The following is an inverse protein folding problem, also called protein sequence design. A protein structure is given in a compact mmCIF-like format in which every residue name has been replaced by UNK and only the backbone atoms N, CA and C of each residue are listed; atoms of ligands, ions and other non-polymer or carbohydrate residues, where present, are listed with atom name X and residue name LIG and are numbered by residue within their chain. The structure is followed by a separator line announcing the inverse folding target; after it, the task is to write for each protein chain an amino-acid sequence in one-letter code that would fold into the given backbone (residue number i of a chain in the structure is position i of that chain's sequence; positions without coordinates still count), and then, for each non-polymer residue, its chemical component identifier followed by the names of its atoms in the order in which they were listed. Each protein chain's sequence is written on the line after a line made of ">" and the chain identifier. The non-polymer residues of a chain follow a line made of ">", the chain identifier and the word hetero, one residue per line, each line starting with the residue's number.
data_IF_263456622667
#
_entry.id   IF_263456622667
#
_cell.length_a   1.000
_cell.length_b   1.000
_cell.length_c   1.000
_cell.angle_alpha   90.00
_cell.angle_beta   90.00
_cell.angle_gamma   90.00
#
_symmetry.space_group_name_H-M   'P 1'
#
loop_
_entity.id
_entity.type
_entity.pdbx_description
1 polymer ?
#
# COMPACT_ATOMS: atom_id res chain seq x y z
N UNK A 1 -25.61 2.26 -16.78
CA UNK A 1 -24.62 2.51 -15.42
C UNK A 1 -23.22 3.33 -16.01
N UNK A 2 -23.17 4.41 -16.48
CA UNK A 2 -22.34 5.57 -16.87
C UNK A 2 -20.76 4.40 -16.42
N UNK A 3 -19.70 4.24 -16.63
CA UNK A 3 -18.22 3.38 -16.39
C UNK A 3 -17.49 4.03 -15.71
N UNK A 4 -17.92 5.84 -15.65
CA UNK A 4 -17.49 6.82 -14.65
C UNK A 4 -18.18 6.41 -13.10
N UNK A 5 -19.30 6.27 -12.71
CA UNK A 5 -20.06 5.84 -11.85
C UNK A 5 -19.08 4.29 -10.98
N UNK A 6 -18.66 3.30 -12.02
CA UNK A 6 -18.34 2.10 -11.75
C UNK A 6 -16.84 2.30 -11.20
N UNK A 7 -16.37 3.03 -11.91
CA UNK A 7 -15.00 2.72 -11.82
C UNK A 7 -14.40 4.20 -10.42
N UNK A 8 -15.19 5.25 -10.01
CA UNK A 8 -15.37 5.59 -8.80
C UNK A 8 -16.03 4.73 -7.74
N UNK A 9 -17.00 4.13 -7.91
CA UNK A 9 -17.53 2.79 -7.08
C UNK A 9 -16.14 1.82 -6.58
N UNK A 10 -15.37 1.70 -7.78
CA UNK A 10 -14.10 0.62 -7.48
C UNK A 10 -13.53 0.90 -6.48
N UNK A 11 -13.30 2.40 -7.08
CA UNK A 11 -12.00 3.05 -6.08
C UNK A 11 -12.15 3.45 -4.74
N UNK A 12 -13.61 3.29 -4.32
CA UNK A 12 -14.17 3.50 -2.81
C UNK A 12 -14.01 2.89 -1.98
N UNK A 13 -13.76 1.18 -3.00
CA UNK A 13 -13.78 -0.02 -2.55
C UNK A 13 -12.41 -0.26 -2.20
N UNK A 14 -11.54 -0.02 -3.17
CA UNK A 14 -10.23 -0.15 -2.69
C UNK A 14 -9.83 0.76 -1.75
N UNK A 15 -10.21 2.33 -1.75
CA UNK A 15 -9.54 2.85 -0.88
C UNK A 15 -10.31 2.84 0.74
N UNK A 16 -11.56 2.20 1.06
CA UNK A 16 -12.17 1.30 2.26
C UNK A 16 -11.23 0.58 2.36
N UNK A 17 -10.76 -0.54 1.89
CA UNK A 17 -9.88 -1.82 2.23
C UNK A 17 -8.14 -1.40 2.76
N UNK A 18 -7.79 -0.52 1.82
CA UNK A 18 -6.40 0.12 2.38
C UNK A 18 -6.53 0.56 3.80
N UNK A 19 -7.67 1.63 4.58
CA UNK A 19 -7.65 2.30 5.50
C UNK A 19 -8.17 1.26 6.12
N UNK A 20 -8.62 0.30 6.24
CA UNK A 20 -8.91 -1.19 6.93
C UNK A 20 -6.94 -2.24 7.31
N UNK A 21 -6.75 -2.18 6.03
CA UNK A 21 -4.97 -2.46 5.96
C UNK A 21 -4.57 -1.79 6.40
N UNK A 22 -4.24 -0.34 6.90
CA UNK A 22 -3.72 0.78 7.57
C UNK A 22 -4.08 0.88 8.94
N UNK A 23 -5.08 0.54 9.38
CA UNK A 23 -5.59 0.58 10.84
C UNK A 23 -5.38 -0.70 11.25
N UNK A 24 -5.52 -1.79 10.64
CA UNK A 24 -5.00 -3.24 11.76
C UNK A 24 -3.21 -3.06 11.14
N UNK A 25 -2.63 -2.10 10.60
CA UNK A 25 -1.04 -2.11 10.67
C UNK A 25 -0.83 -1.15 12.22
N UNK A 26 -1.91 -0.06 12.29
CA UNK A 26 -1.71 1.26 13.43
C UNK A 26 -1.33 0.05 14.40
N UNK A 27 -2.49 -1.11 14.47
CA UNK A 27 -2.77 -1.80 15.57
C UNK A 27 -1.89 -2.59 16.09
N UNK A 28 -1.17 -3.20 15.04
CA UNK A 28 0.02 -4.32 15.07
C UNK A 28 1.18 -3.27 15.25
N UNK A 29 1.37 -1.95 15.19
CA UNK A 29 2.04 -1.66 15.39
C UNK A 29 2.31 -0.55 17.24
N UNK A 30 1.06 -0.60 17.45
CA UNK A 30 0.46 -0.55 18.84
C UNK A 30 0.99 -1.46 19.82
N UNK A 31 0.56 -2.84 19.38
CA UNK A 31 0.99 -4.14 19.98
C UNK A 31 2.28 -4.38 19.93
N UNK A 32 3.20 -3.99 18.84
CA UNK A 32 4.38 -4.47 18.98
C UNK A 32 5.43 -3.39 19.76
N UNK A 33 4.80 -2.21 19.98
CA UNK A 33 5.66 -1.41 20.80
C UNK A 33 5.57 -1.60 22.27
N UNK A 34 4.37 -1.81 22.33
CA UNK A 34 4.03 -2.72 24.07
C UNK A 34 4.72 -3.69 24.13
N UNK A 35 4.98 -4.59 23.20
CA UNK A 35 5.73 -5.81 23.25
C UNK A 35 7.35 -5.37 23.39
N UNK A 36 7.84 -4.45 22.76
CA UNK A 36 9.41 -4.58 22.76
C UNK A 36 9.96 -3.12 23.97
N UNK A 37 8.61 -2.87 24.60
CA UNK A 37 8.78 -2.08 25.88
C UNK A 37 9.19 -3.34 27.20
N UNK A 38 8.55 -4.12 26.49
CA UNK A 38 8.79 -5.41 27.29
C UNK A 38 10.54 -6.48 27.18
N UNK A 39 11.32 -5.52 26.78
CA UNK A 39 12.49 -6.71 26.62
C UNK A 39 12.57 -7.89 25.85
N UNK A 40 12.17 -8.59 24.71
CA UNK A 40 12.05 -9.47 24.10
C UNK A 40 12.48 -9.14 22.69
N UNK A 41 13.65 -9.75 22.41
CA UNK A 41 14.30 -9.92 20.98
C UNK A 41 13.07 -10.44 19.84
N UNK A 42 11.87 -10.00 19.52
CA UNK A 42 11.04 -10.51 18.40
C UNK A 42 11.21 -10.00 17.24
N UNK A 43 12.42 -9.33 17.00
CA UNK A 43 12.42 -8.19 15.71
C UNK A 43 13.40 -10.01 14.80
N UNK A 44 12.47 -10.43 14.22
CA UNK A 44 13.07 -11.38 13.14
C UNK A 44 12.39 -11.62 11.90
N UNK A 45 11.11 -11.02 11.53
CA UNK A 45 10.05 -10.76 10.43
C UNK A 45 9.43 -9.97 10.33
N UNK A 46 9.75 -8.88 10.65
CA UNK A 46 8.36 -8.11 10.43
C UNK A 46 8.91 -6.85 9.15
N UNK A 47 7.84 -7.04 8.11
CA UNK A 47 7.59 -6.22 6.86
C UNK A 47 7.95 -4.85 7.43
N UNK A 48 9.22 -4.45 6.60
CA UNK A 48 9.03 -3.29 6.56
C UNK A 48 8.11 -2.16 5.93
N UNK A 49 7.22 -1.51 6.93
CA UNK A 49 6.08 -0.67 6.41
C UNK A 49 6.17 0.37 5.79
N UNK A 50 7.58 1.34 5.35
CA UNK A 50 8.04 2.13 4.57
C UNK A 50 8.05 2.13 3.28
N UNK A 51 7.98 0.89 2.63
CA UNK A 51 7.50 0.25 1.36
C UNK A 51 6.71 0.48 0.98
N UNK A 52 5.49 -0.35 1.67
CA UNK A 52 4.18 0.05 1.36
C UNK A 52 3.88 1.29 1.17
N UNK A 53 4.16 2.26 2.17
CA UNK A 53 3.63 3.95 2.43
C UNK A 53 4.44 4.23 0.94
N UNK A 54 5.72 4.29 0.57
CA UNK A 54 6.23 4.49 -1.01
C UNK A 54 5.62 4.02 -1.93
N UNK A 55 4.63 2.67 -2.00
CA UNK A 55 3.95 2.33 -2.93
C UNK A 55 3.07 3.09 -3.23
N UNK A 56 2.42 3.68 -2.12
CA UNK A 56 0.46 4.29 -1.69
C UNK A 56 1.02 5.97 -2.33
N UNK A 57 1.91 6.93 -1.61
CA UNK A 57 2.46 7.96 -2.48
C UNK A 57 2.81 7.50 -3.65
N UNK A 58 3.00 6.77 -4.51
CA UNK A 58 3.61 6.97 -5.67
C UNK A 58 2.37 6.68 -6.29
N UNK A 59 1.19 5.88 -6.13
CA UNK A 59 0.45 5.31 -6.47
C UNK A 59 -0.72 6.14 -6.66
N UNK A 60 -1.02 7.12 -5.90
CA UNK A 60 -1.95 8.46 -5.72
C UNK A 60 -2.15 9.26 -6.75
N UNK A 61 -1.21 10.00 -7.33
CA UNK A 61 -1.01 10.81 -8.22
C UNK A 61 -1.53 9.96 -9.45
N UNK A 62 -0.98 8.73 -9.86
CA UNK A 62 -1.59 7.72 -10.85
C UNK A 62 -3.09 7.57 -10.86
N UNK A 63 -3.74 7.06 -9.92
CA UNK A 63 -4.86 7.24 -9.66
C UNK A 63 -5.80 8.71 -9.53
N UNK A 64 -5.45 9.37 -9.15
CA UNK A 64 -6.54 11.38 -9.68
C UNK A 64 -6.00 11.30 -11.02
N UNK A 65 -4.92 10.63 -11.47
CA UNK A 65 -4.60 11.07 -12.93
C UNK A 65 -5.76 9.92 -13.91
N UNK A 66 -6.03 8.30 -13.33
CA UNK A 66 -6.76 7.95 -14.23
C UNK A 66 -8.18 8.58 -14.06
N UNK A 67 -8.83 9.45 -12.95
CA UNK A 67 -10.39 9.37 -12.77
C UNK A 67 -10.26 10.86 -13.82
N UNK A 68 -9.44 11.77 -13.93
CA UNK A 68 -9.72 12.78 -14.43
C UNK A 68 -9.67 12.73 -16.38
N UNK A 69 -8.22 12.03 -16.33
CA UNK A 69 -8.15 11.56 -17.64
C UNK A 69 -8.19 10.10 -18.74
N UNK A 70 -8.40 9.25 -18.15
CA UNK A 70 -8.70 8.28 -18.24
C UNK A 70 -7.20 7.53 -17.92
N UNK A 71 -7.47 6.07 -18.22
CA UNK A 71 -6.18 4.87 -18.42
C UNK A 71 -5.39 5.25 -19.81
N UNK A 72 -4.25 5.63 -19.51
CA UNK A 72 -3.56 5.33 -20.89
C UNK A 72 -2.28 4.80 -21.06
N UNK A 73 -2.12 3.96 -22.40
CA UNK A 73 -1.04 3.21 -22.44
C UNK A 73 0.53 3.40 -21.53
N UNK A 74 0.54 5.27 -21.15
CA UNK A 74 1.77 5.20 -20.40
C UNK A 74 1.84 5.34 -19.06
N UNK A 75 0.55 4.91 -18.87
CA UNK A 75 -0.15 4.57 -17.35
C UNK A 75 0.89 3.48 -16.82
N UNK A 76 1.10 2.31 -17.55
CA UNK A 76 1.86 1.23 -17.50
C UNK A 76 2.87 1.35 -16.71
N UNK A 77 3.77 2.06 -17.52
CA UNK A 77 4.91 2.76 -17.40
C UNK A 77 5.03 3.33 -15.95
N UNK A 78 3.97 4.21 -15.25
CA UNK A 78 4.04 4.87 -14.35
C UNK A 78 4.14 3.76 -13.06
N UNK A 79 3.59 2.83 -13.35
CA UNK A 79 3.23 1.83 -12.83
C UNK A 79 4.35 0.99 -11.92
N UNK A 80 5.36 0.80 -12.81
CA UNK A 80 6.83 0.45 -12.17
C UNK A 80 7.21 0.49 -11.21
N UNK A 81 7.42 2.02 -10.62
CA UNK A 81 7.70 2.12 -9.36
C UNK A 81 7.00 1.30 -8.08
N UNK A 82 5.93 1.49 -8.72
CA UNK A 82 4.27 0.52 -7.44
C UNK A 82 5.12 -0.55 -7.32
N UNK A 83 5.01 -1.32 -8.50
CA UNK A 83 4.84 -2.48 -8.46
C UNK A 83 6.91 -2.90 -7.53
N UNK A 84 7.71 -2.02 -7.97
CA UNK A 84 9.21 -2.34 -7.18
C UNK A 84 8.47 -1.97 -5.41
N UNK A 85 8.56 -0.97 -5.19
CA UNK A 85 8.18 -0.98 -3.93
C UNK A 85 7.31 -1.95 -3.36
N UNK A 86 6.01 -2.69 -3.80
CA UNK A 86 5.43 -3.47 -3.40
C UNK A 86 6.46 -5.15 -3.27
N UNK A 87 7.02 -5.09 -4.37
CA UNK A 87 8.07 -6.51 -4.62
C UNK A 87 8.97 -5.71 -3.06
N UNK A 88 9.37 -5.39 -3.36
CA UNK A 88 10.37 -4.83 -1.63
C UNK A 88 9.18 -5.22 -0.42
N UNK A 89 7.96 -4.65 -0.53
CA UNK A 89 7.79 -4.93 0.68
C UNK A 89 7.07 -6.44 1.13
N UNK A 90 7.25 -7.28 -0.03
CA UNK A 90 6.55 -8.75 0.31
C UNK A 90 7.95 -9.33 0.22
N UNK A 91 8.59 -9.25 -1.01
CA UNK A 91 10.00 -10.24 -1.03
C UNK A 91 11.23 -9.36 -0.29
N UNK A 92 11.62 -8.72 -0.40
CA UNK A 92 12.27 -7.72 0.27
C UNK A 92 13.31 -8.05 2.09
N UNK A 93 12.73 -9.07 2.81
CA UNK A 93 12.28 -9.83 3.58
C UNK A 93 12.53 -11.30 3.71
N UNK A 94 12.53 -11.95 2.67
CA UNK A 94 12.50 -13.34 2.70
C UNK A 94 14.48 -13.70 2.58
N UNK A 95 15.21 -13.18 2.77
CA UNK A 95 16.16 -13.02 2.76
C UNK A 95 17.43 -13.06 3.95
N UNK A 96 16.58 -13.59 5.29
CA UNK A 96 17.35 -13.90 6.19
C UNK A 96 17.07 -15.37 7.01
#
# INVERSE_FOLDING_TARGET
>A
MDYKLVMIILILVILIYLLLRLHYLEELLKHYHFKNDEGVCSLSRTKNPLYLLMAMITFLPNLINWIANGFEAIDIVRLIPVVVFLWLYYCGDDDE
#
